data_IF_640356371328
#
_entry.id   IF_640356371328
#
_cell.length_a   1.000
_cell.length_b   1.000
_cell.length_c   1.000
_cell.angle_alpha   90.00
_cell.angle_beta   90.00
_cell.angle_gamma   90.00
#
_symmetry.space_group_name_H-M   'P 1'
#
loop_
_entity.id
_entity.type
_entity.pdbx_description
1 polymer ?
#
# COMPACT_ATOMS: atom_id res chain seq x y z
N UNK A 1 15.31 32.74 1.01
CA UNK A 1 13.94 31.85 0.81
C UNK A 1 14.89 30.65 -0.20
N UNK A 2 15.17 31.44 -1.63
CA UNK A 2 15.77 30.18 -2.20
C UNK A 2 16.57 29.40 -1.84
N UNK A 3 18.08 29.43 -0.86
CA UNK A 3 18.47 28.10 0.08
C UNK A 3 17.52 27.34 0.33
N UNK A 4 16.57 27.58 1.46
CA UNK A 4 15.60 26.70 1.94
C UNK A 4 14.89 25.71 0.72
N UNK A 5 14.30 26.70 -0.38
CA UNK A 5 13.85 25.76 -1.51
C UNK A 5 14.73 24.40 -1.92
N UNK A 6 15.96 25.04 -2.41
CA UNK A 6 16.79 24.26 -2.63
C UNK A 6 17.48 23.06 -1.89
N UNK A 7 17.32 23.99 -0.68
CA UNK A 7 17.84 22.41 0.50
C UNK A 7 16.45 21.19 0.29
N UNK A 8 15.30 21.97 0.66
CA UNK A 8 14.15 21.31 0.48
C UNK A 8 14.16 20.04 -0.95
N UNK A 9 14.07 20.82 -1.98
CA UNK A 9 14.28 19.78 -3.36
C UNK A 9 15.23 18.98 -3.14
N UNK A 10 16.56 19.45 -2.62
CA UNK A 10 17.66 18.13 -2.79
C UNK A 10 17.06 17.30 -1.59
N UNK A 11 16.76 17.15 -0.70
CA UNK A 11 15.92 16.40 0.71
C UNK A 11 14.50 15.68 -0.23
N UNK A 12 14.03 16.42 -0.88
CA UNK A 12 13.00 15.51 -1.65
C UNK A 12 13.57 14.49 -2.80
N UNK A 13 14.46 14.76 -3.89
CA UNK A 13 15.44 14.02 -3.84
C UNK A 13 16.30 12.90 -4.02
N UNK A 14 16.81 13.43 -2.77
CA UNK A 14 17.02 12.25 -1.81
C UNK A 14 16.33 11.18 -1.56
N UNK A 15 15.35 11.50 -0.76
CA UNK A 15 14.83 10.78 -0.49
C UNK A 15 14.06 10.01 -1.65
N UNK A 16 13.41 10.43 -2.53
CA UNK A 16 12.92 9.54 -3.45
C UNK A 16 13.82 8.59 -4.31
N UNK A 17 15.38 8.71 -4.45
CA UNK A 17 16.18 7.85 -4.82
C UNK A 17 16.30 6.81 -3.74
N UNK A 18 16.40 7.43 -2.24
CA UNK A 18 16.42 6.19 -1.16
C UNK A 18 15.29 5.10 -1.52
N UNK A 19 14.17 5.20 -1.75
CA UNK A 19 12.77 4.70 -1.66
C UNK A 19 13.00 3.94 -3.00
N UNK A 20 13.71 4.56 -4.00
CA UNK A 20 13.67 3.39 -5.10
C UNK A 20 14.38 2.24 -4.95
N UNK A 21 15.72 2.46 -4.54
CA UNK A 21 16.60 2.16 -4.25
C UNK A 21 16.19 1.21 -3.24
N UNK A 22 15.20 0.65 -1.93
CA UNK A 22 14.79 0.27 -1.39
C UNK A 22 13.86 -0.72 -1.51
N UNK A 23 12.66 -0.10 -2.56
CA UNK A 23 11.97 -0.70 -2.73
C UNK A 23 11.55 -1.14 -4.41
N UNK A 24 12.53 -1.07 -5.20
CA UNK A 24 12.45 -1.37 -6.51
C UNK A 24 13.37 -2.30 -6.87
N UNK A 25 12.38 -3.41 -7.78
CA UNK A 25 13.07 -5.29 -8.09
C UNK A 25 14.17 -4.52 -9.45
N UNK A 26 15.41 -4.84 -9.12
CA UNK A 26 16.46 -4.49 -10.69
C UNK A 26 15.41 -4.91 -11.60
N UNK A 27 14.32 -5.89 -12.17
CA UNK A 27 13.55 -6.45 -13.60
C UNK A 27 12.58 -5.45 -13.73
N UNK A 28 12.49 -4.20 -12.56
CA UNK A 28 11.60 -2.88 -13.30
C UNK A 28 11.39 -2.17 -14.46
N UNK A 29 10.93 -2.45 -15.48
CA UNK A 29 11.43 -1.38 -16.65
C UNK A 29 11.51 0.68 -16.55
N UNK A 30 12.08 0.97 -16.58
CA UNK A 30 12.43 2.43 -16.41
C UNK A 30 11.50 3.01 -16.72
N UNK A 31 10.48 3.27 -17.41
CA UNK A 31 9.31 4.21 -17.07
C UNK A 31 8.72 4.22 -16.24
N UNK A 32 8.90 3.00 -15.93
CA UNK A 32 7.83 2.78 -14.57
C UNK A 32 8.35 3.11 -12.91
N UNK A 33 9.69 3.22 -13.39
CA UNK A 33 10.65 3.81 -12.10
C UNK A 33 10.42 4.96 -11.83
N UNK A 34 10.69 6.27 -13.35
CA UNK A 34 10.56 7.61 -13.70
C UNK A 34 8.50 8.22 -13.38
N UNK A 35 7.59 7.83 -13.86
CA UNK A 35 6.49 7.91 -13.50
C UNK A 35 6.58 7.99 -12.06
N UNK A 36 6.54 6.25 -11.07
CA UNK A 36 6.59 6.48 -9.99
C UNK A 36 7.55 7.51 -9.12
N UNK A 37 8.86 8.29 -9.61
CA UNK A 37 9.29 9.00 -8.89
C UNK A 37 8.66 10.36 -9.26
N UNK A 38 8.35 10.63 -10.02
CA UNK A 38 7.69 11.85 -10.69
C UNK A 38 6.03 12.06 -9.73
N UNK A 39 5.34 10.81 -9.53
CA UNK A 39 4.46 10.46 -8.81
C UNK A 39 4.45 10.85 -6.86
N UNK A 40 5.75 10.16 -7.03
CA UNK A 40 6.12 10.58 -5.45
C UNK A 40 6.60 12.13 -5.45
N UNK A 41 7.35 12.70 -6.51
CA UNK A 41 7.99 14.26 -6.49
C UNK A 41 6.69 15.28 -6.48
N UNK A 42 5.79 15.25 -7.00
CA UNK A 42 4.28 15.79 -6.80
C UNK A 42 3.73 15.57 -5.44
N UNK A 43 4.06 14.58 -4.78
CA UNK A 43 3.58 14.28 -3.62
C UNK A 43 3.63 14.69 -2.53
N UNK A 44 5.61 14.61 -2.81
CA UNK A 44 6.00 15.31 -1.73
C UNK A 44 6.53 17.16 -1.75
N UNK A 45 6.28 17.51 -3.33
CA UNK A 45 6.29 18.73 -3.60
C UNK A 45 5.42 20.16 -2.48
N UNK A 46 4.41 19.13 -2.26
CA UNK A 46 3.37 19.81 -1.36
C UNK A 46 4.16 20.80 -0.10
N UNK A 47 4.93 20.00 0.10
CA UNK A 47 5.88 20.67 1.31
C UNK A 47 6.68 22.20 1.04
N UNK A 48 6.91 22.10 -0.43
CA UNK A 48 7.83 23.24 -1.18
C UNK A 48 7.04 24.06 -1.29
N UNK A 49 5.51 23.67 -1.79
CA UNK A 49 4.94 24.40 -3.02
C UNK A 49 3.89 25.23 -1.55
N UNK A 50 3.46 24.39 -0.73
CA UNK A 50 2.93 25.44 0.23
C UNK A 50 3.42 27.04 1.02
N UNK A 51 4.90 26.73 0.98
CA UNK A 51 5.63 28.27 1.84
C UNK A 51 5.07 28.80 0.95
N UNK A 52 5.96 28.33 -1.03
CA UNK A 52 5.87 29.18 -1.69
C UNK A 52 4.49 29.81 -2.40
N UNK A 53 3.66 29.54 -2.19
CA UNK A 53 2.03 29.64 -2.74
C UNK A 53 1.57 30.86 -1.80
N UNK A 54 2.45 30.75 0.14
CA UNK A 54 2.02 31.72 0.88
C UNK A 54 2.65 33.00 0.72
N UNK A 55 4.16 32.72 -0.16
CA UNK A 55 4.93 33.36 -0.35
C UNK A 55 4.66 34.67 -1.89
N UNK A 56 3.84 33.89 -2.93
CA UNK A 56 3.60 34.50 -4.01
C UNK A 56 2.58 35.43 -3.86
N UNK A 57 1.90 34.84 -3.21
CA UNK A 57 0.56 35.68 -2.35
C UNK A 57 0.70 37.26 -1.78
N UNK A 58 2.13 36.94 -1.04
CA UNK A 58 2.36 38.01 -0.25
C UNK A 58 2.88 39.35 -1.63
N UNK A 59 3.69 38.53 -2.50
CA UNK A 59 4.61 39.29 -3.68
C UNK A 59 3.66 39.86 -4.41
N UNK A 60 2.15 40.30 -4.55
CA UNK A 60 1.33 39.82 -5.48
C UNK A 60 1.56 39.31 -7.27
N UNK A 61 2.66 38.48 -6.79
CA UNK A 61 2.66 37.90 -8.61
C UNK A 61 1.40 36.65 -8.80
N UNK A 62 1.18 36.52 -9.85
CA UNK A 62 0.09 35.30 -10.31
C UNK A 62 0.73 33.67 -10.76
N UNK A 63 0.95 32.74 -10.40
CA UNK A 63 1.23 31.59 -10.24
C UNK A 63 1.08 31.05 -11.69
N UNK A 64 1.81 30.11 -12.33
CA UNK A 64 1.77 29.52 -13.39
C UNK A 64 1.10 28.05 -13.32
N UNK A 65 -0.33 28.38 -13.91
CA UNK A 65 -1.37 27.22 -13.61
C UNK A 65 -1.20 25.78 -14.32
N UNK A 66 -0.19 25.44 -14.53
CA UNK A 66 0.49 24.39 -15.46
C UNK A 66 1.00 23.22 -14.22
N UNK A 67 1.36 24.16 -13.40
CA UNK A 67 1.47 22.67 -11.70
C UNK A 67 0.76 22.02 -11.44
N UNK A 68 -0.89 22.67 -11.41
CA UNK A 68 -1.71 21.91 -11.01
C UNK A 68 -2.18 21.33 -11.81
N UNK A 69 -2.58 21.41 -13.40
CA UNK A 69 -3.36 20.75 -14.19
C UNK A 69 -2.18 19.35 -14.43
N UNK A 70 -1.02 19.23 -14.54
CA UNK A 70 0.13 18.17 -14.29
C UNK A 70 0.03 17.29 -13.18
N UNK A 71 -0.15 17.12 -12.13
CA UNK A 71 -0.57 16.72 -10.93
C UNK A 71 -1.68 15.92 -10.78
N UNK A 72 -3.00 16.67 -11.49
CA UNK A 72 -4.24 16.36 -11.80
C UNK A 72 -4.29 15.10 -12.36
N UNK A 73 -3.65 15.32 -13.91
CA UNK A 73 -3.84 14.42 -15.20
C UNK A 73 -2.71 13.10 -14.49
N UNK A 74 -1.56 13.67 -13.61
CA UNK A 74 -0.71 12.10 -13.39
C UNK A 74 -1.69 11.32 -12.18
N UNK A 75 -2.21 12.07 -11.50
CA UNK A 75 -3.03 11.14 -10.35
C UNK A 75 -4.44 10.53 -10.60
N UNK A 76 -4.43 11.28 -11.44
CA UNK A 76 -6.07 10.35 -11.97
C UNK A 76 -6.24 10.18 -13.52
N UNK A 77 -5.02 10.21 -14.25
CA UNK A 77 -5.06 9.56 -15.48
C UNK A 77 -3.99 8.53 -15.71
N UNK A 78 -2.63 8.60 -15.63
CA UNK A 78 -1.28 8.66 -15.98
C UNK A 78 -1.08 7.11 -15.28
N UNK A 79 -1.27 7.53 -13.42
CA UNK A 79 -1.13 6.32 -12.75
C UNK A 79 -1.88 4.75 -12.49
N UNK A 80 -3.11 5.02 -12.84
CA UNK A 80 -4.26 4.19 -12.80
C UNK A 80 -3.77 3.29 -14.09
N UNK A 81 -3.78 4.14 -15.40
CA UNK A 81 -3.29 3.79 -16.46
C UNK A 81 -2.10 2.71 -16.34
N UNK A 82 -0.99 3.21 -15.85
CA UNK A 82 0.45 2.47 -15.71
C UNK A 82 0.30 1.63 -14.82
N UNK A 83 -0.57 1.13 -13.93
CA UNK A 83 -0.64 0.59 -12.81
C UNK A 83 -1.38 -0.66 -13.61
N UNK A 84 -2.81 -0.81 -14.41
CA UNK A 84 -3.34 -1.59 -14.83
C UNK A 84 -2.91 -2.05 -16.51
N UNK A 85 -2.30 -1.25 -16.87
CA UNK A 85 -1.22 -1.81 -18.10
C UNK A 85 0.44 -2.74 -17.77
N UNK A 86 0.75 -2.44 -16.78
CA UNK A 86 1.89 -3.30 -16.06
C UNK A 86 0.81 -4.83 -15.72
N UNK A 87 -0.31 -4.74 -15.36
CA UNK A 87 -1.03 -6.01 -14.65
C UNK A 87 -1.15 -6.56 -15.90
N UNK A 88 -0.94 -6.37 -17.22
CA UNK A 88 -2.12 -6.81 -18.37
C UNK A 88 -1.20 -7.98 -18.74
N UNK A 89 -1.77 -8.81 -19.17
CA UNK A 89 -1.04 -10.49 -18.98
C UNK A 89 -0.69 -10.05 -21.06
N UNK A 90 -1.37 -9.44 -21.75
CA UNK A 90 -1.42 -9.00 -22.93
C UNK A 90 -0.11 -9.34 -23.74
N UNK A 91 0.25 -9.95 -24.86
CA UNK A 91 1.29 -10.07 -25.29
C UNK A 91 1.79 -8.62 -26.22
N UNK A 92 0.67 -7.70 -26.51
CA UNK A 92 1.00 -6.78 -27.53
C UNK A 92 0.63 -5.56 -26.98
N UNK A 93 1.57 -4.29 -26.89
CA UNK A 93 1.22 -3.16 -26.28
C UNK A 93 -0.52 -2.74 -26.64
N UNK A 94 -0.65 -2.85 -27.81
CA UNK A 94 -2.31 -2.53 -28.13
C UNK A 94 -2.91 -2.56 -27.18
N UNK A 95 -2.65 -4.72 -26.87
CA UNK A 95 -3.87 -5.07 -26.31
C UNK A 95 -4.06 -4.73 -24.81
N UNK A 96 -2.51 -4.41 -24.05
CA UNK A 96 -1.96 -4.16 -22.72
C UNK A 96 -2.46 -2.65 -22.35
N UNK A 97 -2.66 -1.76 -23.71
CA UNK A 97 -3.69 -0.16 -23.92
C UNK A 97 -4.73 -0.64 -23.47
N UNK A 98 -5.37 -1.79 -24.60
CA UNK A 98 -7.19 -1.61 -24.22
C UNK A 98 -7.70 -1.92 -23.06
N UNK A 99 -6.82 -3.20 -22.55
CA UNK A 99 -7.04 -3.71 -21.51
C UNK A 99 -6.84 -2.92 -20.12
N UNK A 100 -6.24 -1.99 -20.00
CA UNK A 100 -5.86 -0.94 -19.08
C UNK A 100 -7.16 0.51 -19.30
N UNK A 101 -7.37 0.58 -20.51
CA UNK A 101 -8.04 1.39 -20.37
C UNK A 101 -10.02 1.03 -20.34
N UNK A 102 -10.21 -0.42 -20.51
CA UNK A 102 -10.98 -1.13 -20.17
C UNK A 102 -11.40 -0.97 -18.46
N UNK A 103 -10.10 -1.49 -17.69
CA UNK A 103 -10.02 -1.64 -16.48
C UNK A 103 -10.19 0.00 -15.55
N UNK A 104 -9.55 0.88 -16.27
CA UNK A 104 -9.69 2.02 -15.68
C UNK A 104 -11.82 2.59 -16.20
N UNK A 105 -11.62 2.36 -17.01
CA UNK A 105 -13.49 2.43 -17.18
C UNK A 105 -14.24 1.99 -16.81
N UNK A 106 -13.84 0.82 -15.81
CA UNK A 106 -15.40 0.03 -15.24
C UNK A 106 -14.82 0.84 -13.84
N UNK A 107 -13.45 1.10 -13.47
CA UNK A 107 -12.94 1.64 -11.98
C UNK A 107 -14.41 3.54 -12.26
N UNK A 108 -13.82 4.28 -13.26
CA UNK A 108 -14.53 5.55 -13.16
C UNK A 108 -16.36 5.25 -13.24
N UNK A 109 -16.44 4.40 -14.19
CA UNK A 109 -18.11 3.93 -14.49
C UNK A 109 -18.27 4.06 -13.40
N UNK A 110 -17.86 3.35 -12.27
CA UNK A 110 -18.33 2.74 -11.01
C UNK A 110 -18.52 4.01 -9.80
N UNK A 111 -17.19 5.16 -9.92
CA UNK A 111 -17.37 6.16 -9.13
C UNK A 111 -18.34 6.91 -9.83
N UNK A 112 -18.56 6.91 -11.09
CA UNK A 112 -19.82 7.89 -11.87
C UNK A 112 -21.14 7.34 -11.62
N UNK A 113 -21.11 6.15 -11.24
CA UNK A 113 -22.49 5.77 -11.21
C UNK A 113 -22.99 5.84 -9.88
N UNK A 114 -22.21 6.19 -8.60
CA UNK A 114 -22.17 6.83 -7.23
C UNK A 114 -22.63 8.37 -7.27
N UNK A 115 -21.81 9.02 -8.12
CA UNK A 115 -21.72 10.18 -8.48
C UNK A 115 -23.46 10.48 -8.82
N UNK A 116 -23.30 9.59 -9.72
CA UNK A 116 -25.12 9.88 -10.17
C UNK A 116 -26.31 9.72 -9.31
N UNK A 117 -25.94 8.72 -8.06
CA UNK A 117 -26.89 8.61 -7.07
C UNK A 117 -27.18 9.88 -6.44
N UNK A 118 -25.98 10.44 -6.12
CA UNK A 118 -25.14 12.20 -5.63
C UNK A 118 -26.28 13.13 -5.97
N UNK A 119 -26.38 13.15 -7.96
CA UNK A 119 -26.93 14.16 -8.61
C UNK A 119 -28.71 13.63 -8.74
N UNK A 120 -29.21 12.41 -8.43
CA UNK A 120 -30.52 12.24 -8.26
C UNK A 120 -31.23 12.82 -6.66
N UNK A 121 -30.18 12.22 -5.96
CA UNK A 121 -30.21 13.20 -4.44
C UNK A 121 -30.50 14.60 -4.72
N UNK A 122 -29.77 15.32 -5.54
CA UNK A 122 -29.88 17.10 -5.72
C UNK A 122 -31.46 17.24 -6.07
N UNK A 123 -31.56 16.43 -7.36
CA UNK A 123 -32.71 16.55 -8.36
C UNK A 123 -34.00 16.48 -7.45
N UNK A 124 -34.41 15.18 -6.18
CA UNK A 124 -35.23 15.16 -5.44
C UNK A 124 -35.23 16.30 -4.66
N UNK A 125 -34.27 17.34 -4.36
CA UNK A 125 -33.91 18.14 -3.29
C UNK A 125 -34.50 19.45 -3.17
N UNK A 126 -34.80 19.58 -5.46
CA UNK A 126 -35.08 20.61 -6.46
C UNK A 126 -34.19 21.40 -6.20
N UNK A 127 -33.35 21.18 -5.85
CA UNK A 127 -31.93 21.92 -5.57
C UNK A 127 -30.67 21.96 -7.25
N UNK A 128 -31.44 22.11 -8.24
CA UNK A 128 -30.59 21.75 -8.85
C UNK A 128 -30.12 22.80 -10.07
N UNK A 129 -29.35 23.29 -9.12
CA UNK A 129 -28.59 25.20 -9.70
C UNK A 129 -26.92 24.16 -10.13
N UNK A 130 -26.50 25.06 -10.98
CA UNK A 130 -24.67 24.89 -11.47
C UNK A 130 -23.98 24.97 -9.78
N UNK A 131 -24.63 26.31 -9.04
CA UNK A 131 -23.73 26.30 -7.67
C UNK A 131 -24.07 25.30 -6.90
N UNK A 132 -25.42 24.64 -6.88
CA UNK A 132 -25.78 23.38 -6.27
C UNK A 132 -24.94 21.94 -6.39
N UNK A 133 -24.64 21.77 -7.67
CA UNK A 133 -23.75 21.22 -8.09
C UNK A 133 -22.51 21.04 -7.82
N UNK A 134 -21.63 22.49 -7.89
CA UNK A 134 -20.34 22.62 -8.05
C UNK A 134 -20.41 22.79 -6.45
N UNK A 135 -21.39 22.83 -5.26
CA UNK A 135 -21.13 22.60 -3.84
C UNK A 135 -21.14 21.53 -3.46
N UNK A 136 -22.16 20.49 -4.02
CA UNK A 136 -22.24 19.01 -3.96
C UNK A 136 -20.58 18.40 -4.15
N UNK A 137 -20.13 18.84 -4.89
CA UNK A 137 -18.45 18.40 -5.56
C UNK A 137 -17.59 18.85 -4.46
N UNK A 138 -17.56 20.43 -4.07
CA UNK A 138 -16.73 20.49 -2.86
C UNK A 138 -17.06 19.87 -1.40
N UNK A 139 -18.23 19.52 -1.58
CA UNK A 139 -18.74 19.27 -0.42
C UNK A 139 -18.05 17.33 -0.42
N UNK A 140 -18.44 16.82 -1.34
CA UNK A 140 -17.66 14.78 -1.25
C UNK A 140 -16.63 15.29 -1.64
N UNK A 141 -16.07 16.08 -1.52
CA UNK A 141 -14.56 16.46 -2.20
C UNK A 141 -14.17 16.80 -0.62
N UNK A 142 -14.45 17.47 0.08
CA UNK A 142 -13.79 18.04 1.58
C UNK A 142 -14.89 16.61 2.63
N UNK A 143 -15.55 16.31 2.42
CA UNK A 143 -15.70 14.68 3.38
C UNK A 143 -15.07 13.08 3.11
N UNK A 144 -14.72 13.31 1.74
CA UNK A 144 -13.39 12.36 1.44
C UNK A 144 -12.48 12.33 2.03
N UNK A 145 -12.11 13.69 2.15
CA UNK A 145 -10.53 14.09 2.77
C UNK A 145 -10.57 13.81 4.51
N UNK A 146 -11.70 13.64 4.64
CA UNK A 146 -11.78 14.26 6.23
C UNK A 146 -12.30 12.61 6.82
N UNK A 147 -12.88 11.68 6.20
CA UNK A 147 -12.77 9.94 6.07
C UNK A 147 -11.56 9.84 6.45
N UNK A 148 -11.09 9.92 5.37
CA UNK A 148 -9.25 9.39 5.23
C UNK A 148 -8.79 9.79 6.16
N UNK A 149 -8.88 11.28 6.73
CA UNK A 149 -8.46 11.41 8.10
C UNK A 149 -8.49 10.79 9.38
N UNK A 150 -10.20 10.63 9.20
CA UNK A 150 -10.50 10.12 10.55
C UNK A 150 -10.07 8.38 10.65
N UNK A 151 -9.93 7.89 9.26
CA UNK A 151 -9.29 6.37 9.73
C UNK A 151 -8.10 6.28 9.81
N UNK A 152 -7.61 7.06 9.17
CA UNK A 152 -5.75 7.28 9.09
C UNK A 152 -5.11 7.86 10.71
N UNK A 153 -6.47 8.71 11.26
CA UNK A 153 -6.11 8.99 12.59
C UNK A 153 -6.25 8.00 13.84
N UNK A 154 -7.69 7.64 13.39
CA UNK A 154 -7.93 5.88 14.24
C UNK A 154 -6.83 4.87 13.91
N UNK A 155 -5.97 4.54 12.91
CA UNK A 155 -5.05 3.44 13.47
C UNK A 155 -3.71 4.29 13.75
N UNK A 156 -3.45 5.52 13.86
CA UNK A 156 -2.33 5.89 14.54
C UNK A 156 -2.64 5.91 15.78
N UNK A 157 -3.74 6.68 16.17
CA UNK A 157 -4.19 6.69 18.09
C UNK A 157 -4.07 5.70 18.51
N UNK A 158 -4.20 4.26 17.78
CA UNK A 158 -4.20 2.61 18.67
C UNK A 158 -3.04 1.59 18.30
N UNK A 159 -2.46 2.23 17.21
CA UNK A 159 -1.49 1.25 16.84
C UNK A 159 0.05 1.55 17.05
N UNK A 160 0.12 3.12 16.81
CA UNK A 160 1.26 3.94 17.71
C UNK A 160 1.53 3.32 19.34
N UNK A 161 0.36 3.39 20.37
CA UNK A 161 0.87 3.65 21.98
C UNK A 161 0.49 1.72 22.04
N UNK A 162 0.24 0.74 20.77
CA UNK A 162 0.34 -0.63 21.10
C UNK A 162 1.37 -1.13 20.79
N UNK A 163 1.99 -0.53 20.05
CA UNK A 163 3.28 -0.52 19.48
C UNK A 163 4.52 -0.72 20.61
N UNK A 164 4.16 0.34 21.23
CA UNK A 164 5.12 1.34 22.48
C UNK A 164 5.12 0.66 23.67
N UNK A 165 3.58 0.03 23.98
CA UNK A 165 3.57 -0.75 25.27
C UNK A 165 4.08 -2.25 25.03
N UNK A 166 3.78 -2.83 24.06
CA UNK A 166 4.82 -3.51 23.55
C UNK A 166 6.24 -3.86 23.79
N UNK A 167 6.66 -2.81 24.72
CA UNK A 167 8.32 -2.68 25.21
C UNK A 167 9.14 -3.94 26.26
N UNK A 168 8.20 -4.68 26.79
CA UNK A 168 8.78 -6.06 27.00
C UNK A 168 9.59 -7.10 25.71
N UNK A 169 10.72 -7.18 26.11
CA UNK A 169 11.49 -7.90 24.54
C UNK A 169 11.30 -9.28 24.68
N UNK A 170 10.40 -9.80 25.83
CA UNK A 170 10.12 -11.29 25.63
C UNK A 170 8.48 -11.23 25.08
N UNK A 171 7.76 -10.51 25.27
CA UNK A 171 6.48 -10.32 24.80
C UNK A 171 6.80 -10.10 23.82
N UNK A 172 7.53 -9.29 22.90
CA UNK A 172 7.67 -8.91 21.60
C UNK A 172 8.22 -10.13 20.77
N UNK A 173 9.23 -10.72 21.47
CA UNK A 173 9.34 -11.69 20.57
C UNK A 173 8.34 -12.76 20.63
N UNK A 174 7.73 -13.36 21.56
CA UNK A 174 6.14 -13.58 21.46
C UNK A 174 5.32 -13.48 20.01
N UNK A 175 5.16 -12.36 19.93
CA UNK A 175 4.17 -11.67 19.07
C UNK A 175 4.95 -11.72 17.57
N UNK A 176 6.43 -11.65 17.94
CA UNK A 176 6.98 -11.62 16.40
C UNK A 176 6.84 -13.45 16.15
N UNK A 177 7.65 -14.50 16.48
CA UNK A 177 7.04 -15.69 16.59
C UNK A 177 5.70 -15.76 16.16
N UNK A 178 4.42 -15.90 16.92
CA UNK A 178 2.94 -15.57 16.17
C UNK A 178 2.81 -15.27 15.15
N UNK A 179 3.62 -13.72 14.32
CA UNK A 179 3.30 -13.19 13.03
C UNK A 179 4.52 -14.06 12.00
N UNK A 180 5.45 -14.75 12.44
CA UNK A 180 6.41 -15.44 11.74
C UNK A 180 5.12 -16.33 11.12
N UNK A 181 4.64 -17.14 12.06
CA UNK A 181 3.83 -18.95 11.80
C UNK A 181 2.95 -17.90 10.50
N UNK A 182 2.28 -17.03 11.09
CA UNK A 182 0.93 -16.13 9.83
C UNK A 182 1.72 -16.30 8.15
N UNK A 183 2.92 -15.60 8.86
CA UNK A 183 3.43 -15.25 7.56
C UNK A 183 4.08 -16.32 6.48
N UNK A 184 4.77 -17.74 7.83
CA UNK A 184 5.11 -18.72 6.87
C UNK A 184 3.86 -19.22 6.42
N UNK A 185 2.66 -19.98 6.62
CA UNK A 185 1.39 -19.94 6.12
C UNK A 185 1.15 -19.43 4.86
N UNK A 186 1.47 -17.91 4.92
CA UNK A 186 1.05 -17.33 3.96
C UNK A 186 1.96 -17.97 2.68
N UNK A 187 3.27 -17.78 2.64
CA UNK A 187 4.21 -17.97 2.08
C UNK A 187 4.06 -19.67 1.35
N UNK A 188 3.55 -20.39 2.41
CA UNK A 188 3.49 -22.24 1.91
C UNK A 188 1.92 -22.03 0.72
N UNK A 189 0.88 -21.07 1.09
CA UNK A 189 -0.27 -20.86 0.05
C UNK A 189 0.53 -20.26 -0.86
N UNK A 190 1.40 -19.03 -1.08
CA UNK A 190 1.69 -18.87 -2.72
C UNK A 190 2.52 -18.91 -3.21
N UNK A 191 3.73 -20.26 -2.17
CA UNK A 191 4.46 -21.20 -3.18
C UNK A 191 3.26 -22.12 -3.51
N UNK A 192 2.07 -22.90 -2.95
CA UNK A 192 1.55 -23.87 -3.68
C UNK A 192 0.33 -23.27 -5.10
N UNK A 193 0.63 -21.77 -4.96
CA UNK A 193 -0.72 -21.64 -5.93
C UNK A 193 0.95 -21.12 -7.20
N UNK A 194 1.99 -20.78 -6.74
CA UNK A 194 2.91 -20.93 -7.90
C UNK A 194 3.10 -22.26 -8.63
N UNK A 195 3.17 -23.39 -7.70
CA UNK A 195 4.01 -24.50 -8.08
C UNK A 195 2.85 -24.98 -9.03
N UNK A 196 1.37 -24.72 -8.80
CA UNK A 196 0.23 -24.93 -9.38
C UNK A 196 0.37 -24.28 -11.16
N UNK A 197 0.70 -23.12 -10.57
CA UNK A 197 0.89 -22.44 -12.22
C UNK A 197 2.03 -22.50 -13.08
N UNK A 198 3.36 -22.99 -12.54
CA UNK A 198 4.07 -23.75 -13.13
C UNK A 198 4.05 -24.77 -14.00
N UNK A 199 3.03 -25.98 -13.09
CA UNK A 199 2.70 -27.13 -13.76
C UNK A 199 1.51 -27.04 -14.64
N UNK A 200 0.67 -25.92 -14.37
CA UNK A 200 -0.25 -25.29 -15.73
C UNK A 200 0.78 -24.66 -17.42
N UNK A 201 1.25 -24.16 -17.24
CA UNK A 201 2.43 -23.88 -18.14
C UNK A 201 3.08 -24.84 -18.64
N UNK A 202 3.88 -26.20 -17.42
CA UNK A 202 4.50 -27.28 -18.50
C UNK A 202 3.41 -28.07 -18.86
N UNK A 203 2.63 -28.00 -18.52
CA UNK A 203 1.79 -28.73 -19.03
C UNK A 203 0.86 -28.73 -20.40
N UNK A 204 0.90 -27.00 -20.40
CA UNK A 204 0.49 -26.17 -22.00
C UNK A 204 1.13 -26.83 -23.14
N UNK A 205 2.76 -26.62 -22.70
CA UNK A 205 4.17 -26.35 -23.57
C UNK A 205 3.92 -27.55 -23.71
N UNK A 206 3.40 -28.85 -23.08
CA UNK A 206 3.94 -30.27 -23.82
C UNK A 206 2.91 -30.42 -24.28
N UNK A 207 1.52 -30.51 -24.45
CA UNK A 207 0.22 -30.19 -25.44
C UNK A 207 0.51 -29.71 -26.36
N UNK A 208 1.38 -28.47 -26.89
CA UNK A 208 1.47 -27.84 -28.10
C UNK A 208 2.16 -28.63 -28.98
N UNK A 209 2.07 -28.30 -30.14
CA UNK A 209 2.24 -28.85 -31.07
C UNK A 209 4.06 -28.17 -31.68
N UNK A 210 4.81 -28.72 -32.07
CA UNK A 210 5.71 -27.36 -32.55
C UNK A 210 5.89 -26.21 -33.49
N UNK A 211 5.02 -26.46 -34.36
CA UNK A 211 4.53 -25.82 -35.28
C UNK A 211 3.07 -24.86 -35.30
N UNK A 212 2.55 -24.75 -34.07
CA UNK A 212 1.35 -23.99 -33.25
C UNK A 212 1.67 -22.35 -33.60
N UNK A 213 0.92 -21.69 -34.01
CA UNK A 213 1.40 -20.27 -34.32
C UNK A 213 1.13 -20.12 -32.66
N UNK A 214 0.49 -20.35 -31.73
CA UNK A 214 0.07 -19.92 -30.30
C UNK A 214 1.29 -20.42 -29.74
N UNK A 215 2.68 -21.30 -29.99
CA UNK A 215 3.94 -21.25 -29.22
C UNK A 215 4.78 -20.55 -29.15
N UNK A 216 4.62 -19.59 -29.90
CA UNK A 216 5.50 -18.41 -29.95
C UNK A 216 5.28 -17.63 -28.40
N UNK A 217 3.73 -17.44 -28.41
CA UNK A 217 3.50 -16.98 -26.77
C UNK A 217 3.76 -17.15 -25.85
N UNK A 218 3.67 -18.97 -25.94
CA UNK A 218 4.43 -19.85 -24.78
C UNK A 218 5.49 -19.85 -24.76
N UNK A 219 6.47 -19.92 -25.28
CA UNK A 219 8.00 -19.60 -25.15
C UNK A 219 8.72 -18.58 -24.26
N UNK A 220 7.73 -17.34 -24.50
CA UNK A 220 7.86 -16.21 -23.92
C UNK A 220 7.13 -16.36 -22.58
N UNK A 221 6.05 -16.99 -22.29
CA UNK A 221 5.30 -17.20 -20.80
C UNK A 221 6.74 -18.26 -20.26
N UNK A 222 7.54 -19.43 -20.84
CA UNK A 222 7.83 -20.41 -20.37
C UNK A 222 9.68 -19.41 -19.93
N UNK A 223 10.27 -18.69 -20.80
CA UNK A 223 11.76 -17.89 -20.69
C UNK A 223 11.28 -16.84 -19.62
N UNK A 224 10.01 -16.73 -19.19
CA UNK A 224 9.93 -15.71 -18.19
C UNK A 224 10.09 -16.12 -16.49
N UNK A 225 8.93 -17.46 -16.88
CA UNK A 225 9.05 -18.48 -15.57
C UNK A 225 10.37 -18.77 -15.19
N UNK A 226 11.11 -19.69 -16.05
CA UNK A 226 12.45 -19.93 -15.76
C UNK A 226 13.72 -18.45 -15.31
N UNK A 227 13.48 -17.49 -15.50
CA UNK A 227 14.37 -16.54 -15.30
C UNK A 227 13.91 -16.41 -13.90
N UNK A 228 12.53 -16.06 -13.56
CA UNK A 228 12.00 -14.82 -12.60
C UNK A 228 11.80 -15.90 -11.32
N UNK A 229 10.98 -17.02 -11.37
CA UNK A 229 10.50 -17.82 -10.61
C UNK A 229 12.00 -18.65 -9.95
N UNK A 230 11.65 -18.93 -8.61
CA UNK A 230 12.51 -19.87 -7.90
C UNK A 230 12.57 -21.29 -8.42
N UNK A 231 10.97 -21.79 -8.58
CA UNK A 231 10.49 -23.46 -9.03
C UNK A 231 10.44 -23.42 -10.99
N UNK A 232 11.25 -23.97 -10.64
CA UNK A 232 11.58 -23.96 -12.54
C UNK A 232 11.07 -25.06 -13.41
N UNK A 233 10.21 -24.72 -14.18
CA UNK A 233 9.37 -25.70 -15.16
C UNK A 233 10.43 -27.03 -15.66
N UNK A 234 11.83 -26.53 -15.83
CA UNK A 234 12.54 -27.08 -16.04
C UNK A 234 13.52 -28.52 -15.24
N UNK A 235 13.29 -28.18 -14.31
CA UNK A 235 13.27 -29.03 -12.67
C UNK A 235 12.36 -29.94 -12.86
N UNK A 236 10.85 -29.45 -12.91
CA UNK A 236 9.71 -30.20 -12.66
C UNK A 236 9.43 -31.41 -13.81
N UNK A 237 9.94 -30.96 -14.90
CA UNK A 237 10.16 -31.93 -16.33
C UNK A 237 11.13 -32.76 -16.19
N UNK A 238 12.29 -32.15 -15.42
CA UNK A 238 13.28 -32.70 -15.36
C UNK A 238 12.87 -34.59 -14.39
N UNK A 239 12.24 -33.88 -13.26
CA UNK A 239 12.54 -34.80 -11.88
C UNK A 239 10.94 -35.87 -12.64
N UNK A 240 10.13 -35.42 -13.75
CA UNK A 240 8.65 -36.10 -14.33
C UNK A 240 9.50 -37.18 -15.25
N UNK A 241 10.72 -37.05 -15.92
CA UNK A 241 11.06 -38.70 -16.51
C UNK A 241 11.92 -39.10 -15.59
N UNK A 242 12.55 -39.13 -14.83
CA UNK A 242 13.30 -39.74 -13.91
C UNK A 242 12.35 -40.09 -12.82
N UNK A 243 11.53 -40.96 -13.40
CA UNK A 243 10.19 -41.90 -12.61
C UNK A 243 10.68 -43.56 -12.35
N UNK A 244 11.72 -43.48 -12.30
CA UNK A 244 12.39 -44.94 -11.80
C UNK A 244 13.46 -45.07 -11.17
N UNK A 245 13.67 -44.22 -10.19
CA UNK A 245 14.58 -44.15 -9.08
C UNK A 245 13.82 -43.60 -7.44
N UNK A 246 13.52 -44.24 -7.23
CA UNK A 246 13.70 -44.32 -5.08
C UNK A 246 12.42 -43.61 -4.85
N UNK A 247 11.80 -44.28 -3.97
CA UNK A 247 10.83 -43.55 -2.85
C UNK A 247 11.80 -42.31 -2.11
N UNK A 248 11.62 -41.11 -1.85
CA UNK A 248 12.11 -40.44 -1.02
C UNK A 248 11.13 -38.77 -0.98
N UNK A 249 10.81 -38.56 0.34
CA UNK A 249 9.62 -37.67 0.59
C UNK A 249 10.62 -35.94 -0.20
N UNK A 250 9.00 -35.37 -0.53
CA UNK A 250 8.93 -34.31 -0.96
C UNK A 250 9.14 -33.53 -2.40
N UNK A 251 9.47 -34.43 -3.39
CA UNK A 251 9.10 -33.70 -5.05
C UNK A 251 8.10 -34.24 -5.57
N UNK A 252 6.85 -32.96 -5.24
CA UNK A 252 5.73 -33.08 -6.22
C UNK A 252 5.85 -33.18 -7.97
N UNK A 253 6.00 -34.76 -8.14
CA UNK A 253 5.28 -34.90 -9.28
C UNK A 253 4.84 -34.21 -10.04
N UNK A 254 4.24 -33.49 -11.24
CA UNK A 254 3.14 -33.19 -12.02
C UNK A 254 1.86 -34.25 -12.13
N UNK A 255 0.90 -33.89 -10.86
CA UNK A 255 -0.16 -34.97 -10.33
C UNK A 255 -1.14 -33.77 -11.23
N UNK A 256 -1.12 -33.97 -12.56
CA UNK A 256 -1.60 -33.63 -13.77
C UNK A 256 -3.42 -33.90 -13.65
N UNK A 257 -3.66 -35.22 -13.16
CA UNK A 257 -4.63 -35.66 -12.65
C UNK A 257 -5.87 -34.70 -11.55
N UNK A 258 -4.83 -34.03 -10.56
CA UNK A 258 -5.57 -32.95 -9.46
C UNK A 258 -5.71 -31.53 -10.02
N UNK A 259 -5.69 -31.25 -11.15
CA UNK A 259 -5.81 -30.11 -11.54
C UNK A 259 -7.59 -29.73 -12.39
N UNK A 260 -8.03 -28.73 -12.14
CA UNK A 260 -9.26 -28.52 -12.29
C UNK A 260 -9.41 -28.15 -14.32
N UNK A 261 -10.35 -28.52 -14.58
CA UNK A 261 -10.69 -28.88 -16.07
C UNK A 261 -10.38 -27.10 -16.80
N UNK A 262 -10.91 -26.18 -16.23
CA UNK A 262 -11.11 -25.26 -16.64
C UNK A 262 -9.25 -24.61 -16.07
N UNK A 263 -8.33 -25.01 -15.43
CA UNK A 263 -7.14 -24.84 -15.67
C UNK A 263 -6.14 -25.54 -16.90
N UNK A 264 -6.69 -25.91 -17.54
CA UNK A 264 -6.08 -26.94 -18.50
C UNK A 264 -6.90 -26.23 -19.87
N UNK A 265 -7.51 -25.17 -20.11
CA UNK A 265 -8.34 -24.56 -21.33
C UNK A 265 -7.75 -23.51 -21.69
N UNK A 266 -6.45 -23.15 -21.13
CA UNK A 266 -5.47 -22.09 -21.46
C UNK A 266 -4.69 -21.96 -22.83
N UNK A 267 -4.59 -22.88 -23.77
CA UNK A 267 -4.35 -23.12 -24.98
C UNK A 267 -4.76 -22.59 -25.80
N UNK A 268 -6.01 -22.56 -26.13
CA UNK A 268 -7.34 -22.35 -27.36
C UNK A 268 -6.81 -21.22 -28.25
N UNK A 269 -6.33 -19.95 -27.26
CA UNK A 269 -6.84 -18.32 -27.82
C UNK A 269 -5.36 -17.87 -27.52
N UNK A 270 -5.23 -16.87 -27.83
CA UNK A 270 -4.00 -15.56 -27.11
C UNK A 270 -4.41 -15.12 -26.08
N UNK A 271 -6.21 -14.93 -25.74
CA UNK A 271 -6.31 -14.51 -24.45
C UNK A 271 -6.28 -15.12 -23.27
N UNK A 272 -6.62 -16.72 -23.47
CA UNK A 272 -5.81 -17.57 -22.28
C UNK A 272 -4.92 -17.73 -22.18
N UNK A 273 -4.18 -18.21 -23.26
CA UNK A 273 -2.19 -17.16 -22.81
C UNK A 273 -2.11 -16.28 -21.83
N UNK A 274 -2.73 -14.97 -22.39
CA UNK A 274 -2.63 -13.82 -21.50
C UNK A 274 -2.97 -13.84 -20.40
N UNK A 275 -4.15 -14.47 -20.08
CA UNK A 275 -4.73 -14.80 -18.99
C UNK A 275 -3.96 -15.29 -17.75
N UNK A 276 -3.22 -16.92 -18.63
CA UNK A 276 -2.26 -17.38 -17.85
C UNK A 276 -0.92 -16.89 -17.53
N UNK A 277 -0.53 -16.30 -18.23
CA UNK A 277 0.97 -14.64 -18.03
C UNK A 277 0.30 -13.84 -16.53
N UNK A 278 -0.65 -13.46 -17.16
CA UNK A 278 -1.40 -12.68 -15.93
C UNK A 278 -1.05 -13.19 -14.51
N UNK A 279 -1.59 -14.52 -14.42
CA UNK A 279 -1.77 -14.99 -12.91
C UNK A 279 -0.29 -15.81 -12.69
N UNK A 280 0.40 -15.77 -14.01
CA UNK A 280 2.00 -16.20 -13.51
C UNK A 280 2.71 -15.20 -12.70
N UNK A 281 2.57 -13.56 -13.37
CA UNK A 281 2.94 -12.47 -12.89
C UNK A 281 2.57 -12.46 -11.60
N UNK A 282 0.75 -12.58 -11.25
CA UNK A 282 0.77 -12.02 -9.72
C UNK A 282 1.01 -13.28 -8.72
N UNK A 283 0.71 -14.49 -9.16
CA UNK A 283 1.57 -16.11 -8.17
C UNK A 283 2.91 -15.48 -8.28
N UNK A 284 4.42 -14.93 -8.96
CA UNK A 284 5.21 -14.67 -8.67
C UNK A 284 5.49 -13.90 -7.98
N UNK A 285 5.19 -12.19 -8.02
CA UNK A 285 5.04 -11.43 -7.12
C UNK A 285 4.36 -11.41 -6.03
N UNK A 286 3.01 -12.26 -5.57
CA UNK A 286 2.59 -12.59 -4.24
C UNK A 286 3.88 -13.75 -3.72
N UNK A 287 4.12 -14.38 -4.35
CA UNK A 287 5.42 -15.51 -3.40
C UNK A 287 6.18 -14.37 -2.81
N UNK A 288 6.74 -13.53 -3.80
CA UNK A 288 8.43 -12.57 -3.49
C UNK A 288 7.56 -11.72 -2.61
N UNK A 289 6.54 -11.23 -2.55
CA UNK A 289 5.69 -10.14 -1.59
C UNK A 289 5.56 -11.15 -0.19
N UNK A 290 5.25 -12.17 -0.05
CA UNK A 290 5.51 -12.80 0.88
C UNK A 290 6.37 -13.33 1.91
N UNK A 291 7.48 -13.57 0.97
CA UNK A 291 8.50 -14.66 1.48
C UNK A 291 9.47 -13.32 1.75
N UNK A 292 9.42 -11.76 1.37
CA UNK A 292 10.13 -11.01 1.80
C UNK A 292 9.44 -10.57 3.25
N UNK A 293 8.45 -10.56 3.61
CA UNK A 293 7.54 -10.25 4.31
C UNK A 293 7.55 -11.36 5.74
N UNK A 294 7.85 -12.67 5.35
CA UNK A 294 8.44 -13.14 6.19
C UNK A 294 10.09 -13.45 6.61
N UNK A 295 10.85 -13.57 5.83
CA UNK A 295 11.96 -12.81 5.87
C UNK A 295 12.22 -11.20 6.83
N UNK A 296 11.44 -9.93 6.43
CA UNK A 296 11.46 -9.17 7.71
C UNK A 296 11.14 -9.84 9.19
N UNK A 297 10.20 -10.31 9.10
CA UNK A 297 9.65 -10.65 10.36
C UNK A 297 10.86 -12.02 11.24
N UNK A 298 11.32 -12.45 10.54
CA UNK A 298 12.58 -13.23 10.82
C UNK A 298 13.51 -12.82 11.42
N UNK A 299 13.96 -11.41 10.10
CA UNK A 299 14.79 -11.09 11.09
C UNK A 299 14.44 -10.10 12.59
N UNK A 300 13.72 -9.88 12.52
CA UNK A 300 13.13 -8.89 13.29
C UNK A 300 13.10 -9.59 14.83
N UNK A 301 12.79 -10.97 14.50
CA UNK A 301 12.77 -12.35 15.89
C UNK A 301 14.27 -12.70 16.03
N UNK A 302 14.94 -12.56 15.05
CA UNK A 302 16.39 -13.11 15.28
C UNK A 302 17.38 -12.04 16.10
N UNK A 303 16.70 -10.51 15.81
CA UNK A 303 17.22 -9.29 16.60
C UNK A 303 16.50 -9.41 17.96
N UNK A 304 15.57 -9.65 18.26
CA UNK A 304 14.57 -9.81 19.74
C UNK A 304 15.11 -11.08 20.35
N UNK A 305 15.34 -11.96 20.12
CA UNK A 305 16.06 -13.31 20.55
C UNK A 305 17.44 -12.83 20.97
N UNK A 306 18.51 -12.78 20.32
CA UNK A 306 19.50 -11.92 20.59
C UNK A 306 19.75 -10.72 21.90
N UNK A 307 18.67 -9.81 21.94
CA UNK A 307 18.39 -8.86 22.96
C UNK A 307 17.93 -9.32 24.00
N UNK A 308 16.71 -10.60 24.36
CA UNK A 308 16.78 -11.50 25.29
C UNK A 308 17.58 -11.80 25.72
N UNK A 309 18.56 -12.68 25.16
CA UNK A 309 19.43 -13.61 25.48
C UNK A 309 20.86 -12.70 26.04
N UNK A 310 21.04 -11.24 25.36
CA UNK A 310 22.15 -10.52 26.17
C UNK A 310 21.33 -10.20 27.41
N UNK A 311 20.73 -10.05 27.67
CA UNK A 311 19.72 -9.45 28.61
C UNK A 311 19.30 -10.33 29.68
N UNK A 312 19.18 -11.89 29.40
CA UNK A 312 19.19 -13.07 30.41
C UNK A 312 20.83 -13.33 31.12
N UNK A 313 22.17 -13.12 30.26
CA UNK A 313 23.51 -13.48 30.32
C UNK A 313 24.07 -12.35 31.11
N UNK A 314 23.36 -10.65 31.11
CA UNK A 314 23.68 -10.06 31.63
C UNK A 314 25.46 -9.26 30.91
N UNK A 315 25.24 -9.59 29.30
CA UNK A 315 26.24 -9.20 28.60
C UNK A 315 25.62 -8.79 27.41
N UNK A 316 26.21 -7.61 27.10
CA UNK A 316 25.59 -6.62 26.00
C UNK A 316 26.48 -6.27 24.78
N UNK A 317 27.42 -7.51 24.59
CA UNK A 317 28.16 -7.64 23.30
C UNK A 317 27.41 -8.43 22.14
N UNK A 318 27.48 -7.01 20.90
CA UNK A 318 26.72 -7.93 19.94
C UNK A 318 27.21 -9.33 19.23
N UNK A 319 26.68 -9.97 18.76
CA UNK A 319 26.86 -11.37 18.68
C UNK A 319 27.27 -11.69 17.43
N UNK A 320 27.16 -10.42 16.49
CA UNK A 320 28.44 -10.47 15.16
C UNK A 320 29.31 -8.91 15.80
N UNK A 321 30.49 -9.65 15.31
CA UNK A 321 31.39 -8.32 16.14
C UNK A 321 31.62 -7.25 15.11
N UNK A 322 31.36 -5.92 15.87
CA UNK A 322 31.34 -4.88 14.61
C UNK A 322 31.89 -3.85 14.67
N UNK A 323 32.93 -3.28 14.24
CA UNK A 323 33.99 -2.32 14.19
C UNK A 323 33.44 -0.72 14.55
N UNK A 324 32.18 -0.67 14.16
CA UNK A 324 31.61 0.32 13.66
C UNK A 324 30.94 0.88 15.26
N UNK A 325 31.36 2.35 16.04
CA UNK A 325 31.07 2.56 17.41
C UNK A 325 29.72 3.18 17.51
N UNK A 326 29.29 3.34 16.28
CA UNK A 326 27.87 3.96 15.99
C UNK A 326 26.52 2.51 16.07
N UNK A 327 27.01 1.78 15.76
CA UNK A 327 26.56 0.41 15.68
C UNK A 327 26.58 -0.52 16.95
N UNK A 328 27.59 -0.32 17.91
CA UNK A 328 27.70 -0.70 19.68
C UNK A 328 26.99 0.18 20.49
N UNK A 329 26.99 1.24 19.90
CA UNK A 329 25.78 2.43 20.59
C UNK A 329 24.60 2.38 20.37
N UNK A 330 23.87 1.92 19.47
CA UNK A 330 22.40 1.63 19.04
C UNK A 330 22.13 -0.18 19.36
N UNK A 331 23.10 -1.05 19.62
CA UNK A 331 22.62 -1.86 20.09
C UNK A 331 22.89 -2.18 21.64
N UNK A 332 23.53 -1.34 22.38
CA UNK A 332 23.89 -1.19 23.95
C UNK A 332 22.50 -0.38 24.16
N UNK A 333 22.31 0.68 23.36
CA UNK A 333 20.74 1.37 23.24
C UNK A 333 19.34 0.14 22.92
N UNK A 334 19.50 -0.53 22.16
CA UNK A 334 18.26 -1.65 22.29
C UNK A 334 18.40 -2.20 23.01
N UNK A 335 19.72 -2.74 23.73
CA UNK A 335 19.60 -3.98 24.83
C UNK A 335 19.14 -3.60 25.93
N UNK A 336 19.59 -2.29 26.20
CA UNK A 336 20.22 -1.79 27.76
C UNK A 336 18.51 -0.39 28.38
N UNK A 337 18.81 0.14 27.55
CA UNK A 337 18.02 1.56 27.91
C UNK A 337 16.68 1.35 26.96
N UNK A 338 16.47 0.88 25.66
CA UNK A 338 15.10 0.90 25.50
C UNK A 338 14.22 0.21 26.54
N UNK A 339 14.28 -0.47 26.90
CA UNK A 339 12.80 -0.94 27.50
C UNK A 339 13.32 -0.54 29.19
N UNK A 340 13.92 0.72 29.76
CA UNK A 340 14.57 1.28 30.79
C UNK A 340 13.24 2.83 30.51
N UNK A 341 13.72 3.47 29.53
CA UNK A 341 12.71 4.23 29.03
C UNK A 341 10.74 3.75 28.99
N UNK A 342 10.62 2.74 28.83
CA UNK A 342 8.94 2.52 28.66
C UNK A 342 8.66 1.70 30.10
N UNK A 343 9.50 1.20 30.87
CA UNK A 343 8.83 1.03 32.51
C UNK A 343 9.32 2.24 33.56
N UNK A 344 9.86 3.62 33.08
CA UNK A 344 9.80 4.68 33.45
C UNK A 344 8.72 5.49 33.64
N UNK A 345 7.79 5.50 32.07
CA UNK A 345 6.90 5.91 32.06
C UNK A 345 5.86 6.14 33.07
N UNK A 346 5.59 6.99 33.70
CA UNK A 346 4.53 7.27 35.29
C UNK A 346 3.09 6.67 34.17
N UNK A 347 2.20 5.71 34.91
CA UNK A 347 0.92 6.02 35.40
C UNK A 347 0.30 7.00 35.14
N UNK A 348 -0.41 7.88 34.26
CA UNK A 348 -0.65 8.85 34.66
C UNK A 348 -1.65 8.91 35.63
N UNK A 349 -1.67 9.62 36.80
CA UNK A 349 -2.59 9.74 37.86
C UNK A 349 -3.90 9.97 37.57
N UNK A 350 -4.67 9.30 38.13
CA UNK A 350 -6.19 9.30 38.01
C UNK A 350 -6.26 10.80 37.56
N UNK A 351 -7.64 11.20 36.67
CA UNK A 351 -8.14 12.17 36.15
C UNK A 351 -8.33 12.82 37.65
N UNK A 352 -7.84 13.79 37.96
CA UNK A 352 -8.58 14.51 39.63
C UNK A 352 -9.88 15.33 38.66
N UNK A 353 -11.24 14.73 38.74
CA UNK A 353 -12.59 15.73 38.39
C UNK A 353 -12.64 16.77 39.08
N UNK A 354 -11.95 18.48 38.71
CA UNK A 354 -11.79 19.24 39.58
C UNK A 354 -13.17 20.10 39.11
N UNK A 355 -13.99 19.80 39.82
CA UNK A 355 -15.01 20.46 39.82
C UNK A 355 -15.29 21.94 39.99
N UNK A 356 -15.52 22.62 38.88
CA UNK A 356 -15.95 24.15 39.54
C UNK A 356 -14.55 25.19 39.18
N UNK A 357 -14.75 26.16 37.96
CA UNK A 357 -14.15 27.70 37.83
C UNK A 357 -13.60 28.26 36.87
N UNK A 358 -14.46 28.81 35.95
CA UNK A 358 -14.21 29.72 35.41
C UNK A 358 -13.33 29.92 34.12
N UNK A 359 -14.56 30.45 33.29
CA UNK A 359 -13.93 29.78 31.71
C UNK A 359 -12.39 30.52 31.35
N UNK A 360 -11.99 29.99 30.57
CA UNK A 360 -10.68 30.54 30.08
C UNK A 360 -10.31 30.78 28.50
N UNK A 361 -10.31 32.10 27.96
CA UNK A 361 -10.39 32.75 26.81
C UNK A 361 -10.62 31.72 25.81
N UNK A 362 -11.59 32.15 24.68
CA UNK A 362 -11.88 30.89 23.52
C UNK A 362 -10.14 31.35 22.91
N UNK A 363 -9.75 30.29 22.23
CA UNK A 363 -9.08 30.30 21.21
C UNK A 363 -8.77 31.07 20.13
N UNK A 364 -8.16 32.63 20.26
CA UNK A 364 -7.90 33.82 19.14
C UNK A 364 -7.32 33.26 18.41
N UNK A 365 -7.74 32.65 17.49
CA UNK A 365 -7.08 32.20 16.14
C UNK A 365 -6.27 33.42 15.55
N UNK A 366 -5.40 33.80 15.10
CA UNK A 366 -4.64 34.63 14.40
C UNK A 366 -6.10 35.28 13.19
N UNK A 367 -5.88 36.15 13.38
CA UNK A 367 -7.06 37.31 13.11
C UNK A 367 -6.42 36.75 11.15
N UNK A 368 -8.14 36.39 10.58
CA UNK A 368 -8.30 36.55 9.24
C UNK A 368 -8.52 38.14 9.10
N UNK A 369 -7.54 38.96 8.57
CA UNK A 369 -7.64 39.98 7.89
C UNK A 369 -8.78 39.59 6.78
N UNK A 370 -9.97 40.43 7.09
CA UNK A 370 -11.20 40.11 6.55
C UNK A 370 -10.90 40.92 4.68
N UNK A 371 -10.95 39.91 4.16
CA UNK A 371 -10.46 40.41 2.52
C UNK A 371 -9.56 39.87 1.46
N UNK A 372 -8.10 38.90 2.18
CA UNK A 372 -7.64 38.09 1.93
C UNK A 372 -8.03 36.68 1.30
N UNK A 373 -8.64 36.14 0.30
CA UNK A 373 -8.29 34.62 -0.19
C UNK A 373 -6.90 34.92 -0.94
N UNK A 374 -6.48 33.74 -0.29
CA UNK A 374 -5.63 32.31 -0.86
C UNK A 374 -5.65 32.31 -2.44
N UNK A 375 -4.90 32.01 -3.46
CA UNK A 375 -4.97 31.67 -4.87
C UNK A 375 -5.26 30.41 -4.57
N UNK A 376 -5.13 29.11 -3.68
CA UNK A 376 -5.16 28.12 -3.45
C UNK A 376 -7.13 28.23 -3.09
N UNK A 377 -7.49 28.65 -2.14
CA UNK A 377 -9.09 29.11 -1.89
C UNK A 377 -9.65 29.86 -3.01
N UNK A 378 -9.01 30.43 -3.98
CA UNK A 378 -9.58 31.00 -5.14
C UNK A 378 -10.12 29.99 -6.00
N UNK A 379 -9.21 28.89 -6.23
CA UNK A 379 -9.23 27.68 -7.10
C UNK A 379 -9.69 26.52 -6.46
N UNK A 380 -9.95 26.61 -5.07
CA UNK A 380 -10.29 25.03 -4.86
C UNK A 380 -11.72 25.70 -3.97
N UNK A 381 -11.99 26.66 -4.25
CA UNK A 381 -13.37 27.27 -3.09
C UNK A 381 -12.97 27.59 -2.18
N UNK A 382 -13.84 27.98 -1.33
CA UNK A 382 -13.88 28.22 0.64
C UNK A 382 -14.46 26.80 0.96
N UNK A 383 -12.88 25.91 1.88
CA UNK A 383 -13.38 24.56 2.63
C UNK A 383 -14.34 25.04 3.39
N UNK A 384 -14.96 25.87 3.55
CA UNK A 384 -15.99 25.97 4.61
C UNK A 384 -17.60 25.37 4.04
N UNK A 385 -17.34 24.34 5.14
CA UNK A 385 -18.35 23.10 4.98
C UNK A 385 -19.75 23.29 5.42
N UNK A 386 -21.03 23.30 4.28
CA UNK A 386 -21.86 23.27 4.32
C UNK A 386 -22.27 23.80 5.68
N UNK A 387 -23.12 24.40 6.37
CA UNK A 387 -23.33 25.48 7.31
C UNK A 387 -24.52 24.07 8.09
N UNK A 388 -25.03 22.93 7.52
CA UNK A 388 -25.89 21.83 7.66
C UNK A 388 -24.89 20.42 7.88
N UNK A 389 -23.56 20.56 7.13
CA UNK A 389 -22.71 19.62 7.37
C UNK A 389 -21.90 19.86 8.74
N UNK A 390 -21.93 21.37 9.31
CA UNK A 390 -21.13 21.56 10.06
C UNK A 390 -21.23 21.48 11.57
N UNK A 391 -22.97 21.44 11.98
CA UNK A 391 -23.19 21.20 12.96
C UNK A 391 -23.17 19.35 13.10
N UNK A 392 -23.43 19.01 12.71
CA UNK A 392 -23.26 16.94 12.36
C UNK A 392 -22.30 16.87 12.48
N UNK A 393 -21.66 17.67 11.85
CA UNK A 393 -19.97 16.92 11.85
C UNK A 393 -19.16 16.81 12.85
N UNK A 394 -19.13 18.23 13.80
CA UNK A 394 -18.73 18.25 14.86
C UNK A 394 -18.85 17.71 15.70
N UNK A 395 -20.46 17.27 16.17
CA UNK A 395 -20.70 15.66 16.68
C UNK A 395 -20.53 14.81 16.63
N UNK A 396 -20.69 14.32 15.17
CA UNK A 396 -20.49 12.74 14.56
C UNK A 396 -19.25 12.44 14.74
N UNK A 397 -18.32 13.42 14.33
CA UNK A 397 -16.91 13.40 14.09
C UNK A 397 -16.30 12.24 15.25
N UNK A 398 -15.90 12.64 16.39
CA UNK A 398 -15.93 12.61 17.35
C UNK A 398 -15.97 10.67 17.33
N UNK A 399 -17.58 10.90 17.45
CA UNK A 399 -18.26 9.17 17.63
C UNK A 399 -17.53 8.51 16.72
N UNK A 400 -17.36 8.54 15.32
CA UNK A 400 -16.65 7.74 14.23
C UNK A 400 -15.26 7.85 14.66
N UNK A 401 -14.53 8.82 15.11
CA UNK A 401 -13.10 8.48 15.98
C UNK A 401 -12.88 7.23 16.70
N UNK A 402 -14.24 7.10 17.55
CA UNK A 402 -14.28 6.18 18.81
C UNK A 402 -14.60 5.37 18.48
N UNK A 403 -15.75 5.06 17.49
CA UNK A 403 -15.69 3.77 16.51
C UNK A 403 -14.85 2.97 16.09
N UNK A 404 -13.95 4.21 14.85
CA UNK A 404 -13.08 3.19 14.41
C UNK A 404 -11.60 3.22 15.06
N UNK A 405 -11.69 3.85 16.53
CA UNK A 405 -10.14 3.46 17.22
C UNK A 405 -10.67 2.02 18.09
N UNK A 406 -12.00 1.87 18.08
CA UNK A 406 -12.35 0.43 18.29
C UNK A 406 -12.51 -0.71 17.54
N UNK A 407 -12.92 -0.59 16.04
CA UNK A 407 -13.17 -1.34 15.73
C UNK A 407 -10.98 -1.79 15.16
N UNK A 408 -10.25 -0.72 15.02
CA UNK A 408 -8.73 -1.22 15.09
C UNK A 408 -8.25 -2.05 16.01
N UNK A 409 -8.89 -1.42 17.67
CA UNK A 409 -8.43 -1.90 18.63
C UNK A 409 -8.60 -3.17 19.05
N UNK A 410 -9.82 -3.81 18.33
CA UNK A 410 -10.37 -5.12 18.16
C UNK A 410 -10.18 -5.90 17.12
N UNK A 411 -8.96 -5.49 16.25
CA UNK A 411 -8.87 -5.89 14.95
C UNK A 411 -9.71 -6.71 14.53
N UNK A 412 -10.84 -5.90 13.70
CA UNK A 412 -12.30 -6.16 13.64
C UNK A 412 -12.19 -5.79 11.90
N UNK A 413 -11.65 -5.60 11.21
CA UNK A 413 -11.48 -5.08 9.92
C UNK A 413 -11.15 -6.52 9.64
N UNK A 414 -10.06 -6.97 9.84
CA UNK A 414 -9.52 -8.19 9.28
C UNK A 414 -10.98 -9.54 9.52
N UNK A 415 -11.71 -9.39 10.39
CA UNK A 415 -12.83 -10.03 10.73
C UNK A 415 -13.92 -9.66 9.60
N UNK A 416 -14.18 -8.57 9.99
CA UNK A 416 -15.18 -8.14 8.40
C UNK A 416 -14.87 -8.28 6.96
N UNK A 417 -13.50 -8.13 6.60
CA UNK A 417 -13.17 -8.13 5.73
C UNK A 417 -13.08 -9.87 5.11
N UNK A 418 -12.92 -10.71 6.39
CA UNK A 418 -12.91 -12.37 6.16
C UNK A 418 -14.44 -12.80 5.92
N UNK A 419 -15.48 -11.74 6.00
CA UNK A 419 -17.11 -12.52 6.11
C UNK A 419 -17.18 -11.92 4.93
N UNK A 420 -16.54 -10.41 4.19
CA UNK A 420 -16.99 -10.22 3.00
C UNK A 420 -16.52 -10.82 1.89
N UNK A 421 -15.07 -11.40 1.88
CA UNK A 421 -14.71 -12.24 1.17
C UNK A 421 -14.83 -13.64 0.87
N UNK A 422 -15.87 -13.73 1.55
CA UNK A 422 -16.66 -15.16 1.37
C UNK A 422 -17.61 -14.90 0.48
N UNK A 423 -18.18 -13.74 0.53
CA UNK A 423 -19.35 -13.32 -0.21
C UNK A 423 -19.18 -12.78 -2.00
N UNK A 424 -17.92 -12.84 -2.43
CA UNK A 424 -17.45 -12.27 -3.44
C UNK A 424 -16.70 -12.83 -4.27
N UNK A 425 -17.01 -14.13 -4.51
CA UNK A 425 -16.82 -14.85 -5.93
C UNK A 425 -18.35 -14.45 -6.70
N UNK A 426 -18.63 -13.91 -7.79
CA UNK A 426 -19.47 -13.53 -8.98
C UNK A 426 -18.66 -12.80 -10.27
#
# INVERSE_FOLDING_TARGET
>A
MWAFFIFLVVFICGAILMLLRRYCANSVVLSVKLTTAYAWLTSMAVVAIVPLDVFSTLDNKKPHELGVLSTQVLTWLLLPFFQYYSDAGDFTVKGKCLTSLKENAILYGSVAAVGLVGVAALLISKKMTLEGLMGLGIGMSNAFGLIASIILLGYGLVEIPRNMWKADPERQLKWCAHRAGKYAEKVMKSTAELETVVTIIAANERQMRRHDPLRKYMDIIVAHVEKESPIKPSDLQAASGSRNAAGGRGGAGLDIESMNAEDLEYNYDVAGLAALRRRMFFAISSYNGDRAMYEEVMVEAFELEDVVKCRQLNDFTPRQPTRSPIKKAVWYYKCALRAHWHRAAPRPPPPVLRRGGRGVGGWRWLGRERGATTVFEDKMGSMDVPRFLRQHLNTYLPLILVVECVITALNLWDKIMGMVGRGGVL
#
